data_IF_398155099546
#
_entry.id   IF_398155099546
#
_cell.length_a   1.000
_cell.length_b   1.000
_cell.length_c   1.000
_cell.angle_alpha   90.00
_cell.angle_beta   90.00
_cell.angle_gamma   90.00
#
_symmetry.space_group_name_H-M   'P 1'
#
loop_
_entity.id
_entity.type
_entity.pdbx_description
1 polymer ?
#
# COMPACT_ATOMS: atom_id res chain seq x y z
N UNK A 1 9.26 30.30 19.44
CA UNK A 1 9.41 28.53 19.07
C UNK A 1 8.58 28.11 18.31
N UNK A 2 9.44 27.84 16.46
CA UNK A 2 9.13 27.03 16.00
C UNK A 2 9.26 25.36 16.27
N UNK A 3 8.24 24.67 16.26
CA UNK A 3 7.92 23.75 16.42
C UNK A 3 8.68 23.05 15.22
N UNK A 4 9.86 22.47 15.20
CA UNK A 4 10.81 21.48 14.36
C UNK A 4 9.38 20.33 13.90
N UNK A 5 8.31 20.58 12.89
CA UNK A 5 7.85 19.12 12.40
C UNK A 5 8.95 18.31 12.20
N UNK A 6 9.29 17.46 12.74
CA UNK A 6 10.41 16.14 12.76
C UNK A 6 9.16 15.60 11.71
N UNK A 7 9.73 15.72 10.34
CA UNK A 7 9.49 14.78 8.68
C UNK A 7 10.23 13.56 9.59
N UNK A 8 10.16 12.64 9.96
CA UNK A 8 10.01 11.19 9.91
C UNK A 8 9.79 10.60 8.72
N UNK A 9 10.77 10.83 7.40
CA UNK A 9 10.53 10.27 6.39
C UNK A 9 10.30 8.45 6.76
N UNK A 10 9.05 7.66 6.10
CA UNK A 10 8.78 6.56 6.22
C UNK A 10 8.47 5.80 5.44
N UNK A 11 9.41 4.36 5.33
CA UNK A 11 9.07 3.84 3.83
C UNK A 11 8.45 2.52 4.17
N UNK A 12 7.23 2.17 3.81
CA UNK A 12 6.07 1.20 4.03
C UNK A 12 6.46 -0.58 3.85
N UNK A 13 7.99 -0.68 2.97
CA UNK A 13 8.28 -1.72 2.43
C UNK A 13 10.24 -2.17 2.83
N UNK A 14 10.35 -0.82 3.59
CA UNK A 14 11.49 -1.44 4.11
C UNK A 14 11.97 -2.70 4.92
N UNK A 15 11.04 -3.28 5.20
CA UNK A 15 10.34 -4.24 6.32
C UNK A 15 10.74 -5.55 5.16
N UNK A 16 10.05 -5.50 3.62
CA UNK A 16 10.03 -6.48 2.66
C UNK A 16 11.89 -6.58 2.64
N UNK A 17 11.92 -8.11 3.10
CA UNK A 17 12.96 -9.09 2.18
C UNK A 17 13.24 -9.97 0.90
N UNK A 18 13.64 -8.86 -0.23
CA UNK A 18 13.81 -9.04 -1.44
C UNK A 18 13.77 -10.73 -1.79
N UNK A 19 14.45 -11.86 -1.12
CA UNK A 19 15.23 -12.67 -0.70
C UNK A 19 13.84 -14.04 -0.56
N UNK A 20 12.86 -13.03 0.22
CA UNK A 20 12.07 -14.23 0.66
C UNK A 20 10.46 -14.11 0.12
N UNK A 21 10.36 -14.27 -1.25
CA UNK A 21 9.32 -14.73 -1.80
C UNK A 21 8.42 -13.37 -1.37
N UNK A 22 8.94 -12.21 -1.79
CA UNK A 22 7.92 -10.84 -1.69
C UNK A 22 6.67 -11.01 -2.05
N UNK A 23 5.34 -10.44 -1.46
CA UNK A 23 4.50 -10.28 -1.88
C UNK A 23 3.58 -8.93 -1.61
N UNK A 24 3.03 -8.17 -2.45
CA UNK A 24 2.21 -6.75 -2.23
C UNK A 24 0.93 -6.88 -2.89
N UNK A 25 -0.16 -6.83 -1.97
CA UNK A 25 -1.21 -7.13 -2.32
C UNK A 25 -2.36 -5.66 -2.19
N UNK A 26 -2.96 -5.66 -3.11
CA UNK A 26 -3.70 -4.44 -3.19
C UNK A 26 -5.40 -4.35 -2.86
N UNK A 27 -6.02 -4.26 -1.96
CA UNK A 27 -7.10 -4.70 -1.93
C UNK A 27 -8.28 -3.96 -1.47
N UNK A 28 -9.73 -3.86 -1.97
CA UNK A 28 -10.75 -3.09 -1.74
C UNK A 28 -10.72 -2.57 -0.46
N UNK A 29 -10.56 -1.34 -0.32
CA UNK A 29 -11.00 -0.29 1.01
C UNK A 29 -12.33 0.33 0.66
N UNK A 30 -12.64 0.99 2.11
CA UNK A 30 -14.18 1.12 2.31
C UNK A 30 -14.28 2.13 1.71
N UNK A 31 -13.72 3.32 0.74
CA UNK A 31 -14.09 4.24 0.23
C UNK A 31 -14.75 4.06 -1.82
N UNK A 32 -15.01 4.87 -2.05
CA UNK A 32 -15.18 4.58 -3.26
C UNK A 32 -13.62 4.51 -4.53
N UNK A 33 -14.01 3.88 -5.49
CA UNK A 33 -12.65 3.84 -6.18
C UNK A 33 -12.47 4.84 -6.73
N UNK A 34 -11.11 5.57 -6.96
CA UNK A 34 -10.50 6.30 -7.94
C UNK A 34 -10.63 6.34 -9.09
N UNK A 35 -10.02 6.74 -10.17
CA UNK A 35 -9.38 6.69 -11.60
C UNK A 35 -8.28 5.52 -11.47
N UNK A 36 -7.76 5.55 -10.89
CA UNK A 36 -6.62 4.23 -10.67
C UNK A 36 -7.27 3.03 -10.13
N UNK A 37 -8.10 3.01 -9.22
CA UNK A 37 -8.40 1.83 -8.63
C UNK A 37 -9.26 1.20 -9.87
N UNK A 38 -10.04 2.13 -10.41
CA UNK A 38 -11.31 1.46 -11.51
C UNK A 38 -10.88 0.62 -12.62
N UNK A 39 -9.63 1.27 -12.64
CA UNK A 39 -8.26 1.09 -13.51
C UNK A 39 -7.89 -0.50 -13.76
N UNK A 40 -7.42 -0.68 -12.74
CA UNK A 40 -6.72 -1.53 -12.41
C UNK A 40 -7.48 -2.71 -11.40
N UNK A 41 -8.70 -2.27 -10.41
CA UNK A 41 -9.09 -3.18 -9.51
C UNK A 41 -8.65 -3.98 -8.24
N UNK A 42 -8.49 -4.55 -8.01
CA UNK A 42 -7.80 -5.70 -7.10
C UNK A 42 -7.19 -6.09 -7.37
N UNK A 43 -5.39 -5.77 -6.79
CA UNK A 43 -4.39 -6.99 -7.23
C UNK A 43 -3.27 -6.85 -6.68
N UNK A 44 -2.83 -7.73 -7.07
CA UNK A 44 -1.10 -8.33 -6.06
C UNK A 44 0.01 -7.97 -7.36
N UNK A 45 1.17 -7.95 -6.84
CA UNK A 45 2.77 -8.02 -7.29
C UNK A 45 3.73 -8.91 -6.90
N UNK A 46 4.16 -9.71 -7.34
CA UNK A 46 5.03 -10.48 -6.66
C UNK A 46 6.15 -10.88 -7.76
N UNK A 47 6.58 -9.64 -8.24
CA UNK A 47 7.40 -9.87 -9.03
C UNK A 47 8.51 -9.00 -8.52
N UNK A 48 9.99 -9.53 -8.02
CA UNK A 48 10.67 -8.90 -6.59
C UNK A 48 11.26 -7.60 -7.48
N UNK A 49 11.69 -7.78 -8.93
CA UNK A 49 12.18 -6.66 -9.69
C UNK A 49 11.54 -5.36 -9.47
N UNK A 50 9.70 -5.38 -9.78
CA UNK A 50 8.97 -4.13 -9.65
C UNK A 50 8.54 -3.86 -7.67
N UNK A 51 9.29 -4.95 -6.96
CA UNK A 51 8.90 -4.76 -5.65
C UNK A 51 10.29 -3.90 -5.19
N UNK A 52 10.85 -3.91 -5.66
CA UNK A 52 12.49 -3.57 -5.70
C UNK A 52 12.26 -1.47 -6.09
N UNK A 53 12.02 -1.51 -7.27
CA UNK A 53 11.73 -0.15 -8.18
C UNK A 53 10.53 0.36 -7.29
N UNK A 54 9.51 -0.13 -6.59
CA UNK A 54 8.86 0.60 -5.23
C UNK A 54 9.31 0.63 -4.15
N UNK A 55 10.01 -0.24 -3.90
CA UNK A 55 10.75 -0.02 -2.39
C UNK A 55 12.04 1.46 -2.53
N UNK A 56 12.40 1.50 -3.41
CA UNK A 56 13.08 2.85 -3.37
C UNK A 56 12.38 3.80 -3.75
N UNK A 57 11.09 4.20 -4.45
CA UNK A 57 10.51 4.94 -4.53
C UNK A 57 9.40 5.73 -3.18
N UNK A 58 8.78 4.72 -2.87
CA UNK A 58 7.64 4.90 -1.59
C UNK A 58 8.17 5.18 -0.13
N UNK A 59 8.35 6.64 -0.17
CA UNK A 59 8.91 7.43 0.76
C UNK A 59 7.56 8.28 1.21
N UNK A 60 7.09 8.12 2.71
CA UNK A 60 5.98 8.09 3.50
C UNK A 60 6.11 9.77 4.18
N UNK A 61 5.40 11.00 4.53
CA UNK A 61 5.99 11.94 5.35
C UNK A 61 4.55 11.86 6.37
N UNK A 62 5.12 12.05 7.58
CA UNK A 62 4.06 11.85 8.86
C UNK A 62 3.02 13.49 8.78
N UNK A 63 1.73 13.52 8.58
CA UNK A 63 1.01 14.51 8.83
C UNK A 63 -0.04 14.08 9.94
N UNK A 64 -0.51 15.67 10.27
CA UNK A 64 -1.80 15.52 11.08
C UNK A 64 -2.36 16.53 10.62
N UNK A 65 -2.65 15.85 8.76
CA UNK A 65 -3.91 16.68 8.26
C UNK A 65 -5.24 16.08 8.17
N UNK A 66 -6.11 16.52 8.59
CA UNK A 66 -7.65 15.47 8.64
C UNK A 66 -8.30 15.46 7.13
N UNK A 67 -8.09 14.18 6.88
CA UNK A 67 -8.64 13.68 5.57
C UNK A 67 -9.99 13.45 6.05
N UNK A 68 -11.04 13.69 4.67
CA UNK A 68 -12.32 13.51 4.40
C UNK A 68 -12.92 12.29 3.98
N UNK A 69 -11.50 11.95 2.76
CA UNK A 69 -11.62 11.16 1.88
C UNK A 69 -11.47 9.47 2.89
N UNK A 70 -12.12 8.59 2.96
CA UNK A 70 -11.98 7.50 2.77
C UNK A 70 -10.61 6.74 2.20
N UNK A 71 -10.06 5.01 2.88
CA UNK A 71 -8.59 4.34 2.10
C UNK A 71 -9.59 3.94 0.80
N UNK A 72 -9.13 3.86 -0.02
CA UNK A 72 -9.45 3.08 -1.57
C UNK A 72 -8.63 1.76 -1.54
N UNK A 73 -7.64 1.60 -0.56
CA UNK A 73 -6.80 0.05 -1.07
C UNK A 73 -6.54 0.03 0.68
N UNK A 74 -6.78 -1.55 0.64
CA UNK A 74 -6.06 -1.85 1.82
C UNK A 74 -4.83 -2.83 1.28
N UNK A 75 -3.42 -2.36 2.02
CA UNK A 75 -2.62 -2.88 1.68
C UNK A 75 -1.77 -3.62 2.60
N UNK A 76 -1.80 -5.01 1.91
CA UNK A 76 -0.48 -6.08 2.84
C UNK A 76 0.35 -6.34 1.85
N UNK A 77 1.54 -6.34 3.08
CA UNK A 77 2.99 -6.62 2.72
C UNK A 77 2.94 -8.41 2.85
N UNK A 78 3.78 -8.87 2.22
CA UNK A 78 3.77 -10.08 2.50
C UNK A 78 4.89 -11.02 2.20
N UNK A 79 5.51 -11.96 3.16
CA UNK A 79 6.78 -12.68 3.05
C UNK A 79 6.64 -13.89 3.24
N UNK A 80 7.11 -14.93 2.23
CA UNK A 80 6.63 -16.36 2.93
C UNK A 80 5.18 -16.72 3.47
N UNK A 81 4.59 -16.29 2.97
CA UNK A 81 3.09 -16.40 2.90
C UNK A 81 2.61 -15.90 4.63
N UNK A 82 3.41 -15.27 4.72
CA UNK A 82 3.03 -14.42 6.09
C UNK A 82 2.88 -13.35 6.34
N UNK A 83 1.78 -12.16 6.45
CA UNK A 83 1.84 -10.64 6.32
C UNK A 83 2.72 -10.07 7.54
N UNK A 84 3.52 -9.60 7.14
CA UNK A 84 4.74 -8.74 7.68
C UNK A 84 4.45 -7.30 8.06
N UNK A 85 3.48 -6.52 7.38
CA UNK A 85 2.72 -5.13 7.79
C UNK A 85 1.59 -5.19 6.84
N UNK A 86 1.16 -4.09 7.48
CA UNK A 86 -0.77 -3.36 6.67
C UNK A 86 -0.19 -2.73 6.44
N UNK A 87 -1.57 -1.38 5.59
CA UNK A 87 -1.37 -0.13 5.41
C UNK A 87 -2.63 0.10 4.86
N UNK A 88 -3.46 1.37 4.68
CA UNK A 88 -4.27 1.69 3.75
C UNK A 88 -3.89 2.87 2.97
N UNK A 89 -4.47 3.40 2.08
CA UNK A 89 -3.91 4.13 1.18
C UNK A 89 -5.27 4.81 0.50
N UNK A 90 -4.94 6.20 -0.01
CA UNK A 90 -5.96 6.57 -0.99
C UNK A 90 -5.26 7.05 -2.27
N UNK A 91 -5.05 6.49 -3.58
CA UNK A 91 -3.88 6.32 -4.38
C UNK A 91 -4.24 8.20 -4.82
N UNK A 92 -5.41 8.51 -4.91
CA UNK A 92 -5.53 9.82 -5.77
C UNK A 92 -5.37 11.12 -4.82
N UNK A 93 -5.50 10.63 -3.58
CA UNK A 93 -5.39 12.18 -2.53
C UNK A 93 -4.06 11.71 -2.21
N UNK A 94 -2.50 11.09 -1.78
CA UNK A 94 -1.29 10.57 -1.87
C UNK A 94 -1.30 10.94 -0.09
N UNK A 95 -2.21 9.72 0.37
CA UNK A 95 -2.43 9.98 2.16
C UNK A 95 -2.23 8.05 2.01
N UNK A 96 -1.70 7.52 3.29
CA UNK A 96 -1.78 6.54 3.69
C UNK A 96 -1.80 6.55 5.04
N UNK A 97 -2.40 5.60 5.56
CA UNK A 97 -3.05 5.50 7.25
C UNK A 97 -2.28 4.50 8.00
N UNK A 98 -1.51 4.55 8.54
CA UNK A 98 -0.61 3.39 9.30
C UNK A 98 -0.15 3.46 10.60
N UNK A 99 -0.33 2.46 11.74
CA UNK A 99 0.40 2.16 12.65
C UNK A 99 -0.04 3.58 13.39
N UNK A 100 -1.81 4.05 13.31
CA UNK A 100 -2.16 4.52 14.44
C UNK A 100 -2.05 6.19 13.66
N UNK A 101 -1.28 6.19 12.55
CA UNK A 101 -0.79 8.10 12.30
C UNK A 101 -1.08 7.81 10.33
N UNK A 102 -1.24 9.29 10.35
CA UNK A 102 -1.36 9.53 8.73
C UNK A 102 0.15 9.83 8.18
N UNK A 103 0.27 9.89 6.65
CA UNK A 103 1.18 10.01 6.10
C UNK A 103 0.87 10.37 4.38
N UNK A 104 1.47 11.53 4.10
CA UNK A 104 1.38 11.79 2.83
C UNK A 104 2.48 11.14 2.08
N UNK A 105 2.32 11.15 0.98
CA UNK A 105 3.37 10.67 -0.18
C UNK A 105 2.33 11.42 -1.58
N UNK A 106 3.88 11.30 -2.18
CA UNK A 106 3.97 11.77 -3.82
C UNK A 106 2.92 10.78 -4.52
N UNK A 107 1.70 11.46 -5.13
CA UNK A 107 0.45 10.73 -6.09
C UNK A 107 1.67 10.42 -7.17
N UNK A 108 1.95 10.67 -7.53
CA UNK A 108 3.26 10.08 -8.83
C UNK A 108 3.45 8.86 -8.26
N UNK A 109 4.06 8.24 -7.07
CA UNK A 109 4.31 6.63 -7.16
C UNK A 109 3.75 5.71 -7.89
N UNK A 110 2.50 5.95 -8.21
CA UNK A 110 1.50 4.82 -8.90
C UNK A 110 2.00 4.75 -10.43
N UNK A 111 2.64 6.02 -11.23
CA UNK A 111 3.90 5.85 -12.29
C UNK A 111 4.52 4.84 -11.99
N UNK A 112 5.54 4.65 -11.09
CA UNK A 112 6.45 3.50 -10.51
C UNK A 112 5.99 2.49 -10.50
N UNK A 113 4.40 1.77 -10.31
CA UNK A 113 4.06 0.67 -10.54
C UNK A 113 4.08 -0.26 -12.06
N UNK A 114 5.60 -0.94 -12.10
CA UNK A 114 5.28 -1.80 -13.38
C UNK A 114 3.57 -2.66 -13.50
N UNK A 115 2.92 -1.96 -14.16
CA UNK A 115 1.77 -2.30 -14.52
C UNK A 115 1.89 -3.66 -15.61
N UNK A 116 2.55 -4.02 -16.10
CA UNK A 116 2.85 -5.61 -16.65
C UNK A 116 2.92 -6.32 -15.66
N UNK A 117 3.01 -6.03 -14.55
CA UNK A 117 3.67 -7.47 -13.62
C UNK A 117 2.55 -7.55 -12.66
N UNK A 118 1.29 -6.44 -12.46
CA UNK A 118 -0.04 -6.59 -11.95
C UNK A 118 -0.63 -7.60 -12.52
N UNK A 119 -1.19 -9.02 -11.21
CA UNK A 119 -1.96 -9.92 -11.28
C UNK A 119 -3.33 -9.50 -10.46
N UNK A 120 -4.08 -9.11 -11.55
CA UNK A 120 -5.26 -9.11 -10.92
C UNK A 120 -6.04 -9.96 -10.31
N UNK A 121 -6.79 -9.86 -9.44
CA UNK A 121 -7.70 -10.64 -8.54
C UNK A 121 -9.58 -10.52 -8.47
N UNK A 122 -10.00 -11.27 -9.06
CA UNK A 122 -11.25 -11.93 -8.81
C UNK A 122 -11.73 -10.99 -7.48
N UNK A 123 -12.98 -10.98 -7.12
CA UNK A 123 -13.63 -10.71 -5.98
C UNK A 123 -13.72 -11.68 -5.19
N UNK A 124 -13.74 -13.02 -5.22
CA UNK A 124 -14.23 -14.08 -5.01
C UNK A 124 -12.24 -14.58 -4.15
N UNK A 125 -11.10 -14.03 -4.80
CA UNK A 125 -9.71 -14.65 -4.38
C UNK A 125 -9.18 -12.93 -3.51
N UNK A 126 -9.75 -12.13 -3.75
CA UNK A 126 -9.91 -11.05 -2.99
C UNK A 126 -10.13 -10.94 -1.54
N UNK A 127 -11.63 -11.88 -1.75
CA UNK A 127 -12.08 -11.74 -0.21
C UNK A 127 -11.34 -13.10 0.62
N UNK A 128 -10.99 -14.11 -0.15
CA UNK A 128 -10.33 -15.06 0.39
C UNK A 128 -9.10 -14.40 1.16
N UNK A 129 -8.48 -13.82 0.16
CA UNK A 129 -6.99 -13.59 1.22
C UNK A 129 -7.60 -12.50 2.14
N UNK A 130 -8.19 -11.84 2.06
CA UNK A 130 -8.67 -10.71 3.08
C UNK A 130 -9.12 -11.60 4.04
N UNK A 131 -9.80 -12.33 4.09
CA UNK A 131 -10.31 -13.96 5.16
C UNK A 131 -9.05 -14.40 5.66
N UNK A 132 -8.20 -14.43 4.80
CA UNK A 132 -6.84 -15.14 5.48
C UNK A 132 -5.69 -14.66 6.20
N UNK A 133 -5.77 -12.99 5.86
CA UNK A 133 -4.48 -12.28 6.28
C UNK A 133 -5.33 -11.42 7.88
N UNK A 134 -6.85 -11.50 7.91
CA UNK A 134 -7.31 -11.16 8.96
C UNK A 134 -7.25 -11.85 10.47
N UNK A 135 -7.56 -13.40 10.07
CA UNK A 135 -7.71 -14.37 10.91
C UNK A 135 -6.20 -14.25 11.59
N UNK A 136 -4.93 -13.65 11.09
CA UNK A 136 -3.74 -13.77 11.41
C UNK A 136 -3.05 -12.74 12.05
N UNK A 137 -4.02 -11.94 12.74
CA UNK A 137 -3.70 -10.69 13.71
C UNK A 137 -4.86 -11.24 15.09
#
# INVERSE_FOLDING_TARGET
>A
MACNKYSLDYNPLDKIDLTNKPAIYFLGGEAAPCDFESKYGEYFINDTGAIHKLKNKWVFRKTDEVMACGNSYIIYLVQNDSVINLFSSNAECGYAFMNDYLYEFDKSYYNYLDTTKIQKLTRQQSDSISKKFRKRK
#
